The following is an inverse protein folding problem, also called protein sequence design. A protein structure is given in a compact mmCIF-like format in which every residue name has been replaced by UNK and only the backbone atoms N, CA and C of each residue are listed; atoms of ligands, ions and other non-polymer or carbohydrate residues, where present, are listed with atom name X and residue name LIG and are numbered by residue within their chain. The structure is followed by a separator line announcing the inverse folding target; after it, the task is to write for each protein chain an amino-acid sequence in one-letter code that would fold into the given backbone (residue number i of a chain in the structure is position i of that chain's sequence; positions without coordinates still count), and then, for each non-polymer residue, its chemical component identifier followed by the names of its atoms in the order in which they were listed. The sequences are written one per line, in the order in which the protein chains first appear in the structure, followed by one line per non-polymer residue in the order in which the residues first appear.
data_IF_415143400731
#
_entry.id   IF_415143400731
#
_cell.length_a   1.000
_cell.length_b   1.000
_cell.length_c   1.000
_cell.angle_alpha   90.00
_cell.angle_beta   90.00
_cell.angle_gamma   90.00
#
_symmetry.space_group_name_H-M   'P 1'
#
loop_
_entity.id
_entity.type
_entity.pdbx_description
1 polymer ?
#
# COMPACT_ATOMS: atom_id res chain seq x y z
N UNK A 1 -11.04 -2.64 8.69
CA UNK A 1 -10.68 -1.52 8.27
C UNK A 1 -10.04 -1.50 6.85
N UNK A 2 -10.31 -0.52 6.28
CA UNK A 2 -10.90 -0.42 5.27
C UNK A 2 -9.73 1.16 4.41
N UNK A 3 -8.99 0.72 3.74
CA UNK A 3 -8.13 2.12 3.42
C UNK A 3 -8.39 2.20 1.67
N UNK A 4 -7.60 3.50 1.29
CA UNK A 4 -8.28 4.05 -0.52
C UNK A 4 -7.35 4.88 -0.74
N UNK A 5 -6.49 4.42 -1.64
CA UNK A 5 -4.79 4.87 -1.67
C UNK A 5 -4.95 5.58 -3.22
N UNK A 6 -4.57 6.76 -3.59
CA UNK A 6 -4.11 7.09 -4.85
C UNK A 6 -2.73 6.45 -5.36
N UNK A 7 -1.93 5.47 -5.99
CA UNK A 7 -0.43 5.14 -6.80
C UNK A 7 -0.38 6.47 -7.08
N UNK A 8 -0.54 8.01 -7.16
CA UNK A 8 0.67 8.89 -7.66
C UNK A 8 0.45 9.76 -6.66
N UNK A 9 -0.18 9.23 -5.04
CA UNK A 9 -0.39 10.03 -4.35
C UNK A 9 1.44 10.36 -3.79
N UNK A 10 1.97 11.73 -3.95
CA UNK A 10 3.45 12.53 -3.60
C UNK A 10 3.91 12.75 -2.45
N UNK A 11 2.46 13.12 -1.56
CA UNK A 11 2.45 13.91 -0.25
C UNK A 11 2.55 12.41 0.80
N UNK A 12 1.92 11.71 0.57
CA UNK A 12 1.99 10.31 1.43
C UNK A 12 1.57 9.52 0.52
N UNK A 13 3.21 8.70 0.58
CA UNK A 13 3.80 7.85 -0.65
C UNK A 13 2.77 6.28 -0.52
N UNK A 14 1.92 5.64 -1.46
CA UNK A 14 1.47 4.57 -1.05
C UNK A 14 1.86 3.01 -0.80
N UNK A 15 3.32 3.02 -0.59
CA UNK A 15 3.88 2.23 -0.17
C UNK A 15 4.07 2.25 1.40
N UNK A 16 3.66 3.10 1.89
CA UNK A 16 3.10 3.17 3.47
C UNK A 16 1.91 1.76 3.96
N UNK A 17 1.25 1.70 2.92
CA UNK A 17 0.16 0.41 2.80
C UNK A 17 0.69 -1.01 3.39
N UNK A 18 2.11 -0.90 2.86
CA UNK A 18 2.86 -2.38 2.98
C UNK A 18 2.89 -2.55 4.37
N UNK A 19 3.60 -1.34 5.24
CA UNK A 19 3.95 -1.36 6.70
C UNK A 19 2.07 -1.44 7.55
N UNK A 20 1.62 -0.76 6.96
CA UNK A 20 0.47 -1.35 7.36
C UNK A 20 -0.15 -2.05 7.48
N UNK A 21 0.29 -3.07 6.42
CA UNK A 21 -0.99 -4.59 6.27
C UNK A 21 0.50 -5.52 6.89
N UNK A 22 1.54 -5.11 7.16
CA UNK A 22 3.01 -5.61 8.44
C UNK A 22 1.88 -5.70 9.39
N UNK A 23 1.28 -4.76 10.15
CA UNK A 23 1.32 -4.85 11.52
C UNK A 23 0.11 -5.28 11.62
N UNK A 24 -1.06 -5.45 10.70
CA UNK A 24 -2.17 -6.08 10.89
C UNK A 24 -1.68 -7.77 10.75
N UNK A 25 -1.12 -8.07 10.14
CA UNK A 25 -0.09 -9.19 10.08
C UNK A 25 0.35 -10.04 11.33
N UNK A 26 1.15 -9.27 11.92
CA UNK A 26 2.15 -9.19 13.72
C UNK A 26 0.67 -9.38 14.34
N UNK A 27 -0.08 -8.82 14.36
CA UNK A 27 -1.37 -8.80 14.92
C UNK A 27 -2.36 -9.88 14.79
N UNK A 28 -2.24 -10.67 14.26
CA UNK A 28 -2.75 -11.77 13.77
C UNK A 28 -4.12 -11.88 13.19
N UNK A 29 -4.41 -10.68 12.49
CA UNK A 29 -6.14 -10.20 12.13
C UNK A 29 -5.40 -9.80 10.23
N UNK A 30 -4.99 -10.82 9.38
CA UNK A 30 -4.78 -10.18 8.40
C UNK A 30 -6.12 -9.98 7.43
N UNK A 31 -7.58 -10.93 8.40
CA UNK A 31 -8.53 -10.75 6.99
C UNK A 31 -9.28 -9.40 8.10
N UNK A 32 -8.87 -8.25 8.84
CA UNK A 32 -9.37 -6.90 9.12
C UNK A 32 -8.94 -5.83 8.57
N UNK A 33 -8.21 -5.93 7.44
CA UNK A 33 -7.54 -5.20 6.33
C UNK A 33 -8.10 -5.49 4.84
N UNK A 34 -8.58 -4.24 4.16
CA UNK A 34 -9.01 -4.15 2.70
C UNK A 34 -8.26 -2.84 2.90
N UNK A 35 -7.45 -2.72 1.36
CA UNK A 35 -6.63 -1.80 0.99
C UNK A 35 -7.05 -1.90 -0.66
N UNK A 36 -7.67 -0.54 -1.18
CA UNK A 36 -8.24 -0.36 -2.13
C UNK A 36 -7.30 0.80 -3.07
N UNK A 37 -6.81 0.74 -4.21
CA UNK A 37 -6.36 1.61 -4.85
C UNK A 37 -7.20 2.42 -6.10
N UNK A 38 -6.82 3.46 -6.32
CA UNK A 38 -7.01 4.36 -7.72
C UNK A 38 -5.45 4.63 -8.20
N UNK A 39 -5.23 4.39 -9.75
CA UNK A 39 -3.72 5.14 -10.66
C UNK A 39 -4.20 6.27 -10.19
N UNK A 40 -4.84 7.30 -10.20
CA UNK A 40 -4.59 8.45 -10.37
C UNK A 40 -5.26 9.12 -8.73
N UNK A 41 -5.57 10.16 -8.08
CA UNK A 41 -5.68 11.35 -7.54
C UNK A 41 -5.10 11.59 -6.72
N UNK A 42 -3.84 11.73 -6.61
CA UNK A 42 -2.95 11.88 -5.55
C UNK A 42 -3.34 12.07 -4.48
N UNK A 43 -3.02 13.47 -3.74
CA UNK A 43 -2.99 13.30 -2.01
C UNK A 43 -4.38 13.45 -1.53
N UNK A 44 -5.46 12.35 -1.35
CA UNK A 44 -6.70 12.16 -1.15
C UNK A 44 -7.73 12.65 -2.50
N UNK A 45 -6.97 12.67 -3.71
CA UNK A 45 -7.94 13.60 -4.12
C UNK A 45 -8.90 12.41 -5.34
N UNK A 46 -9.84 11.72 -4.47
CA UNK A 46 -10.66 10.45 -4.88
C UNK A 46 -11.58 11.68 -5.38
N UNK A 47 -12.47 10.77 -6.36
CA UNK A 47 -13.74 11.34 -6.88
C UNK A 47 -14.95 11.01 -5.84
N UNK A 48 -16.08 12.06 -6.21
CA UNK A 48 -16.66 11.96 -5.01
C UNK A 48 -17.52 10.50 -5.07
N UNK A 49 -17.43 9.60 -6.16
CA UNK A 49 -18.14 8.51 -6.16
C UNK A 49 -17.16 7.41 -5.64
N UNK A 50 -15.96 7.40 -5.84
CA UNK A 50 -14.95 6.59 -4.96
C UNK A 50 -15.14 6.74 -3.81
N UNK A 51 -15.45 7.92 -3.39
CA UNK A 51 -15.26 8.19 -1.27
C UNK A 51 -16.35 7.86 -1.21
N UNK A 52 -17.78 7.88 -1.99
CA UNK A 52 -19.23 6.79 -1.32
C UNK A 52 -18.39 5.75 -1.56
N UNK A 53 -18.18 5.08 -2.59
CA UNK A 53 -18.35 3.78 -2.87
C UNK A 53 -17.44 2.85 -1.34
N UNK A 54 -16.07 3.74 -1.05
CA UNK A 54 -15.01 3.57 -0.22
C UNK A 54 -15.81 3.37 1.15
N UNK A 55 -16.54 4.00 1.62
CA UNK A 55 -17.52 4.65 2.69
C UNK A 55 -18.63 3.63 2.67
N UNK A 56 -19.73 3.20 1.31
CA UNK A 56 -20.77 1.92 1.07
C UNK A 56 -19.95 0.59 1.32
N UNK A 57 -19.00 0.00 0.79
CA UNK A 57 -17.91 -1.20 1.23
C UNK A 57 -17.51 -1.24 2.53
N UNK A 58 -17.24 -0.39 3.46
CA UNK A 58 -16.73 -0.25 4.59
C UNK A 58 -18.09 -0.46 5.55
N UNK A 59 -19.41 0.13 5.83
CA UNK A 59 -20.30 0.49 6.42
C UNK A 59 -21.26 -0.97 5.99
N UNK A 60 -21.00 -1.61 4.71
CA UNK A 60 -21.53 -3.05 4.59
C UNK A 60 -20.67 -4.09 5.22
N UNK A 61 -19.75 -3.89 5.15
CA UNK A 61 -18.48 -4.84 6.05
C UNK A 61 -18.92 -4.95 7.31
N UNK A 62 -18.95 -3.63 8.32
CA UNK A 62 -19.27 -3.74 9.49
C UNK A 62 -20.47 -4.49 9.93
N UNK A 63 -21.79 -3.45 9.17
CA UNK A 63 -22.85 -3.83 9.33
C UNK A 63 -23.55 -5.37 8.91
N UNK A 64 -22.89 -5.85 8.07
CA UNK A 64 -23.59 -7.22 7.67
C UNK A 64 -21.99 -8.21 7.57
N UNK A 65 -21.58 -8.16 7.81
CA UNK A 65 -20.51 -9.18 7.79
C UNK A 65 -19.39 -9.11 6.24
N UNK A 66 -19.97 -8.67 5.55
CA UNK A 66 -19.79 -8.69 3.83
C UNK A 66 -18.09 -8.05 3.49
N UNK A 67 -17.03 -8.72 3.65
CA UNK A 67 -15.70 -8.16 3.58
C UNK A 67 -16.03 -7.52 1.57
N UNK A 68 -15.45 -6.69 1.31
CA UNK A 68 -15.29 -6.00 0.45
C UNK A 68 -14.53 -6.46 -0.49
N UNK A 69 -14.65 -6.87 -1.68
CA UNK A 69 -13.49 -7.33 -2.57
C UNK A 69 -13.51 -5.58 -3.75
N UNK A 70 -12.21 -6.13 -4.42
CA UNK A 70 -11.66 -4.44 -5.20
C UNK A 70 -12.89 -4.54 -6.53
N UNK A 71 -13.40 -5.75 -6.87
CA UNK A 71 -14.73 -5.75 -7.99
C UNK A 71 -15.84 -5.41 -7.57
N UNK A 72 -16.02 -5.79 -6.43
CA UNK A 72 -17.57 -5.38 -5.21
C UNK A 72 -17.11 -3.55 -4.86
N UNK A 73 -16.19 -2.93 -4.78
CA UNK A 73 -15.70 -1.56 -4.50
C UNK A 73 -16.10 -0.81 -5.90
N UNK A 74 -15.82 -1.50 -7.03
CA UNK A 74 -15.71 -0.73 -8.47
C UNK A 74 -17.10 -1.02 -8.92
N UNK A 75 -17.61 -2.17 -8.19
CA UNK A 75 -19.03 -1.47 -8.88
C UNK A 75 -20.20 -0.84 -8.50
N UNK A 76 -20.03 -0.74 -7.30
CA UNK A 76 -20.79 -0.05 -6.04
C UNK A 76 -20.19 1.50 -6.64
N UNK A 77 -19.00 2.02 -6.99
CA UNK A 77 -18.37 3.31 -7.40
C UNK A 77 -19.50 3.70 -8.45
N UNK A 78 -19.34 2.90 -9.63
CA UNK A 78 -19.94 2.97 -10.98
C UNK A 78 -21.58 2.86 -10.52
N UNK A 79 -22.04 2.38 -9.92
CA UNK A 79 -23.10 2.48 -9.58
C UNK A 79 -23.85 3.69 -8.79
N UNK A 80 -22.96 4.37 -7.95
CA UNK A 80 -23.25 5.75 -7.26
C UNK A 80 -22.85 7.17 -8.34
N UNK A 81 -22.09 6.40 -9.20
CA UNK A 81 -21.60 7.76 -10.00
C UNK A 81 -22.71 8.44 -10.94
N UNK A 82 -23.39 7.96 -11.60
CA UNK A 82 -24.76 9.17 -11.78
C UNK A 82 -24.61 10.23 -10.71
N UNK A 83 -25.12 10.05 -9.66
CA UNK A 83 -25.63 10.94 -8.28
C UNK A 83 -24.45 11.72 -7.39
N UNK A 84 -23.27 10.76 -7.57
CA UNK A 84 -21.96 11.65 -6.74
C UNK A 84 -21.44 12.27 -7.45
N UNK A 85 -20.91 11.88 -8.47
CA UNK A 85 -20.20 12.34 -9.71
C UNK A 85 -18.72 11.55 -10.22
N UNK A 86 -17.98 12.26 -10.73
CA UNK A 86 -16.49 11.59 -10.40
C UNK A 86 -15.90 10.53 -11.24
N UNK A 87 -15.29 9.58 -11.47
CA UNK A 87 -14.90 9.02 -12.12
C UNK A 87 -14.35 8.15 -11.09
N UNK A 88 -14.23 6.78 -11.81
CA UNK A 88 -14.11 5.24 -10.77
C UNK A 88 -13.42 3.92 -10.84
N UNK A 89 -12.39 4.23 -11.16
CA UNK A 89 -10.80 3.95 -11.24
C UNK A 89 -10.55 2.86 -10.02
N UNK A 90 -11.26 1.79 -9.20
CA UNK A 90 -10.55 1.11 -8.32
C UNK A 90 -10.56 -0.03 -8.83
N UNK A 91 -9.11 -0.01 -8.55
CA UNK A 91 -8.06 -1.07 -9.07
C UNK A 91 -7.23 -2.15 -7.94
N UNK A 92 -7.36 -3.28 -8.57
CA UNK A 92 -6.37 -4.30 -8.00
C UNK A 92 -5.36 -4.05 -8.38
N UNK A 93 -3.95 -3.79 -6.83
CA UNK A 93 -2.69 -3.19 -7.14
C UNK A 93 -2.07 -3.91 -5.96
N UNK A 94 -1.17 -3.11 -5.94
CA UNK A 94 -0.09 -3.23 -5.06
C UNK A 94 0.71 -2.24 -5.20
N UNK A 95 0.76 -1.47 -4.28
CA UNK A 95 2.35 -0.36 -4.37
C UNK A 95 3.40 -0.94 -4.53
N UNK A 96 4.40 -0.39 -5.32
CA UNK A 96 5.75 -0.68 -5.23
C UNK A 96 6.55 -0.98 -4.04
N UNK A 97 8.12 -1.21 -3.79
CA UNK A 97 8.75 -1.14 -2.84
C UNK A 97 9.10 0.62 -2.38
N UNK A 98 9.04 0.61 -1.05
CA UNK A 98 9.54 1.45 -0.09
C UNK A 98 10.92 2.47 -1.02
N UNK A 99 11.61 1.51 -0.97
CA UNK A 99 12.89 2.26 -1.97
C UNK A 99 12.80 3.13 -3.19
N UNK A 100 11.78 2.35 -4.30
CA UNK A 100 11.01 3.08 -4.69
C UNK A 100 11.43 4.93 -4.72
N UNK A 101 10.65 4.91 -3.62
CA UNK A 101 10.08 6.80 -3.44
C UNK A 101 10.91 7.27 -2.09
N UNK A 102 11.69 6.48 -1.53
CA UNK A 102 11.90 6.77 -0.38
C UNK A 102 13.77 5.98 0.07
N UNK A 103 14.76 7.20 -0.38
CA UNK A 103 15.67 6.58 -0.30
C UNK A 103 16.43 6.35 1.31
N UNK A 104 16.83 4.80 1.50
CA UNK A 104 17.14 4.75 2.38
C UNK A 104 18.08 5.94 3.38
N UNK A 105 17.32 5.84 4.58
CA UNK A 105 18.75 7.17 5.57
C UNK A 105 19.51 6.66 6.18
N UNK A 106 20.60 6.66 5.16
CA UNK A 106 22.22 6.50 6.21
C UNK A 106 22.03 7.35 7.46
N UNK A 107 22.41 6.51 8.07
CA UNK A 107 22.83 6.94 9.68
C UNK A 107 24.29 8.04 9.51
N UNK A 108 23.99 9.20 10.29
CA UNK A 108 24.98 10.42 9.76
C UNK A 108 26.14 9.75 10.57
N UNK A 109 27.43 9.85 9.47
CA UNK A 109 28.55 9.48 9.83
C UNK A 109 28.89 7.91 9.63
N UNK A 110 27.59 7.02 8.90
CA UNK A 110 27.64 5.52 8.72
C UNK A 110 28.35 5.61 7.33
N UNK A 111 29.74 4.59 7.12
CA UNK A 111 30.29 4.22 5.67
C UNK A 111 29.12 3.93 4.95
N UNK A 112 29.25 4.31 3.43
CA UNK A 112 28.80 3.90 2.10
C UNK A 112 28.42 2.11 2.50
N UNK A 113 29.38 1.13 2.49
CA UNK A 113 29.23 0.44 2.54
C UNK A 113 28.26 -0.75 4.27
N UNK A 114 27.74 0.34 4.88
CA UNK A 114 27.66 -0.46 6.01
C UNK A 114 25.61 -0.56 5.37
N UNK A 115 25.51 -0.34 4.25
CA UNK A 115 23.99 -0.58 4.01
C UNK A 115 23.90 -2.06 3.38
N UNK A 116 24.41 -2.88 3.44
CA UNK A 116 24.49 -3.85 2.36
C UNK A 116 24.16 -4.85 3.11
N UNK A 117 24.24 -5.44 4.76
CA UNK A 117 23.96 -6.38 5.02
C UNK A 117 22.95 -6.32 6.39
N UNK A 118 22.01 -5.62 6.24
CA UNK A 118 20.99 -5.40 7.09
C UNK A 118 19.96 -6.35 8.00
N UNK A 119 19.92 -7.44 7.56
CA UNK A 119 19.50 -8.90 7.82
C UNK A 119 17.75 -8.60 6.50
N UNK A 120 17.74 -7.45 6.06
CA UNK A 120 16.29 -7.65 4.86
C UNK A 120 16.79 -8.28 3.91
N UNK A 121 15.96 -8.92 3.59
CA UNK A 121 15.46 -10.17 2.32
C UNK A 121 16.57 -9.66 1.01
N UNK A 122 16.18 -8.58 0.94
CA UNK A 122 16.65 -7.67 -0.46
C UNK A 122 18.03 -6.99 -0.78
N UNK A 123 18.83 -7.07 -0.10
CA UNK A 123 19.97 -6.50 0.25
C UNK A 123 21.62 -7.03 -0.90
N UNK A 124 21.35 -8.25 -0.86
CA UNK A 124 22.08 -9.09 -1.92
C UNK A 124 21.55 -9.88 -3.50
N UNK A 125 21.56 -9.99 -4.52
CA UNK A 125 21.34 -10.72 -5.39
C UNK A 125 21.36 -12.07 -4.79
N UNK A 126 20.39 -12.76 -6.09
CA UNK A 126 20.23 -13.88 -5.39
C UNK A 126 21.28 -15.49 -6.36
N UNK A 127 21.46 -15.65 -4.71
CA UNK A 127 22.44 -16.66 -4.94
C UNK A 127 23.88 -16.23 -4.04
N UNK A 128 23.90 -14.87 -3.92
CA UNK A 128 25.40 -14.10 -2.81
C UNK A 128 24.67 -14.22 -1.33
N UNK A 129 25.95 -14.44 -0.67
CA UNK A 129 25.80 -14.53 0.84
C UNK A 129 26.59 -13.22 1.28
N UNK A 130 25.69 -12.74 2.00
CA UNK A 130 26.19 -11.45 2.89
C UNK A 130 27.50 -11.58 3.63
N UNK A 131 28.58 -11.26 3.41
CA UNK A 131 30.08 -11.48 4.42
C UNK A 131 29.82 -10.25 5.26
N UNK A 132 29.14 -10.99 6.45
CA UNK A 132 29.26 -9.92 7.65
C UNK A 132 30.64 -9.06 8.39
N UNK A 133 32.00 -10.13 8.18
CA UNK A 133 33.27 -9.44 7.90
C UNK A 133 33.89 -8.21 7.33
N UNK A 134 33.22 -8.47 5.96
CA UNK A 134 33.51 -7.50 4.81
C UNK A 134 32.04 -6.51 4.42
N UNK A 135 31.46 -6.57 4.81
CA UNK A 135 30.05 -5.79 4.59
C UNK A 135 29.80 -6.20 2.87
N UNK A 136 29.99 -7.39 2.45
CA UNK A 136 29.86 -7.24 0.79
C UNK A 136 29.19 -8.66 0.31
N UNK A 137 28.42 -8.75 -0.48
CA UNK A 137 27.75 -10.06 -0.96
C UNK A 137 28.59 -10.89 -1.86
N UNK A 138 28.91 -11.84 -1.74
CA UNK A 138 29.98 -12.96 -2.31
C UNK A 138 28.85 -13.96 -3.19
#
# INVERSE_FOLDING_TARGET
MLTLHALDDGLVVPENEEKYREAFLAAGRPDQLVQLYTPTGGHCGFSAAEHVAAFLALTGWVEKGTVPTVASAQATCSAVAPVAGGACEIIDATPAEWAVRVVERRQKGAPVRSLVCADDVGDCPDGSTCSPETHHCR
#
